data_IF_026153493969
#
_entry.id   IF_026153493969
#
_cell.length_a   1.000
_cell.length_b   1.000
_cell.length_c   1.000
_cell.angle_alpha   90.00
_cell.angle_beta   90.00
_cell.angle_gamma   90.00
#
_symmetry.space_group_name_H-M   'P 1'
#
loop_
_entity.id
_entity.type
_entity.pdbx_description
1 polymer ?
#
# COMPACT_ATOMS: atom_id res chain seq x y z
N UNK A 1 20.14 -0.44 -17.24
CA UNK A 1 19.77 -0.11 -15.66
C UNK A 1 19.56 -1.63 -14.87
N UNK A 2 19.83 -1.66 -13.84
CA UNK A 2 19.92 -2.92 -12.70
C UNK A 2 18.14 -2.34 -11.98
N UNK A 3 17.17 -3.85 -12.19
CA UNK A 3 16.22 -4.13 -11.95
C UNK A 3 15.82 -5.16 -11.22
N UNK A 4 14.94 -5.42 -9.98
CA UNK A 4 14.69 -6.54 -9.55
C UNK A 4 13.08 -7.21 -10.02
N UNK A 5 13.22 -7.95 -11.59
CA UNK A 5 11.55 -8.28 -11.66
C UNK A 5 11.58 -9.78 -11.83
N UNK A 6 10.30 -10.26 -11.95
CA UNK A 6 9.49 -11.06 -12.24
C UNK A 6 9.80 -11.63 -13.74
N UNK A 7 10.57 -12.90 -14.04
CA UNK A 7 11.24 -13.58 -14.90
C UNK A 7 9.93 -14.31 -15.67
N UNK A 8 9.50 -15.00 -14.89
CA UNK A 8 7.98 -15.96 -14.77
C UNK A 8 7.35 -16.39 -13.20
N UNK A 9 6.57 -16.83 -13.27
CA UNK A 9 6.17 -17.40 -11.84
C UNK A 9 7.12 -18.20 -11.03
N UNK A 10 7.12 -17.86 -9.81
CA UNK A 10 8.45 -18.56 -8.99
C UNK A 10 9.61 -18.16 -9.69
N UNK A 11 10.30 -17.42 -10.31
CA UNK A 11 11.14 -16.59 -10.59
C UNK A 11 12.03 -15.19 -10.75
N UNK A 12 12.51 -14.51 -9.60
CA UNK A 12 12.31 -13.40 -9.69
C UNK A 12 13.80 -13.10 -9.60
N UNK A 13 14.53 -12.51 -10.28
CA UNK A 13 16.33 -11.40 -10.38
C UNK A 13 16.29 -10.20 -10.45
N UNK A 14 17.69 -10.20 -10.24
CA UNK A 14 17.87 -8.62 -10.72
C UNK A 14 18.50 -8.81 -12.09
N UNK A 15 18.00 -8.23 -13.31
CA UNK A 15 18.54 -8.33 -14.59
C UNK A 15 19.01 -6.69 -15.12
N UNK A 16 19.31 -6.63 -16.34
CA UNK A 16 19.22 -5.61 -16.62
C UNK A 16 18.60 -5.19 -17.92
N UNK A 17 17.25 -4.06 -17.65
CA UNK A 17 16.80 -3.33 -18.69
C UNK A 17 17.39 -1.88 -19.07
N UNK A 18 16.32 -1.03 -20.27
CA UNK A 18 16.40 0.08 -19.97
C UNK A 18 16.32 1.01 -19.31
N UNK A 19 16.58 2.11 -19.20
CA UNK A 19 16.39 3.37 -18.32
C UNK A 19 14.96 3.54 -18.89
N UNK A 20 13.79 3.39 -18.10
CA UNK A 20 12.32 4.54 -18.47
C UNK A 20 12.58 6.09 -18.88
N UNK A 21 12.12 6.26 -20.04
CA UNK A 21 11.70 7.23 -20.90
C UNK A 21 10.15 8.02 -20.45
N UNK A 22 10.38 9.07 -20.20
CA UNK A 22 9.40 9.82 -20.25
C UNK A 22 8.06 9.76 -21.52
N UNK A 23 6.58 8.49 -20.88
CA UNK A 23 6.00 8.50 -21.70
C UNK A 23 4.85 9.38 -22.12
N UNK A 24 4.98 10.04 -21.15
CA UNK A 24 3.70 11.10 -21.05
C UNK A 24 3.77 12.55 -20.88
N UNK A 25 3.74 13.90 -21.09
CA UNK A 25 4.25 15.09 -20.48
C UNK A 25 3.59 15.42 -19.13
N UNK A 26 2.61 14.26 -18.70
CA UNK A 26 2.18 14.29 -16.99
C UNK A 26 2.91 13.99 -16.54
N UNK A 27 3.87 12.64 -16.76
CA UNK A 27 4.55 12.09 -15.76
C UNK A 27 6.19 12.73 -15.36
N UNK A 28 6.34 11.70 -14.46
CA UNK A 28 8.27 12.20 -14.18
C UNK A 28 8.27 10.48 -13.66
N UNK A 29 9.89 10.87 -13.62
CA UNK A 29 11.23 9.98 -13.73
C UNK A 29 11.28 9.66 -12.22
N UNK A 30 11.79 9.01 -11.27
CA UNK A 30 12.28 8.90 -10.37
C UNK A 30 13.15 7.77 -9.87
N UNK A 31 13.79 8.37 -9.04
CA UNK A 31 15.00 6.99 -8.59
C UNK A 31 14.43 6.81 -7.05
N UNK A 32 14.51 5.59 -6.44
CA UNK A 32 14.10 5.41 -5.33
C UNK A 32 14.90 5.39 -4.21
N UNK A 33 14.60 6.44 -3.10
CA UNK A 33 15.76 6.50 -1.51
C UNK A 33 15.14 5.66 -0.37
N UNK A 34 14.20 5.22 -0.48
CA UNK A 34 13.75 3.81 0.43
C UNK A 34 12.78 3.75 -0.48
N UNK A 35 12.57 2.06 0.03
CA UNK A 35 11.66 1.23 -0.94
C UNK A 35 11.31 0.38 0.59
N UNK A 36 10.09 -0.82 0.05
CA UNK A 36 9.75 -1.70 1.63
C UNK A 36 9.27 -2.55 0.37
N UNK A 37 9.19 -3.86 0.91
CA UNK A 37 8.81 -4.92 0.30
C UNK A 37 7.52 -5.59 0.87
N UNK A 38 6.49 -5.96 0.58
CA UNK A 38 5.29 -6.15 0.76
C UNK A 38 4.96 -7.42 0.64
N UNK A 39 4.04 -8.24 0.85
CA UNK A 39 3.37 -9.49 0.97
C UNK A 39 3.17 -9.41 -0.10
N UNK A 40 2.66 -8.89 -0.92
CA UNK A 40 1.56 -8.30 -2.21
C UNK A 40 2.94 -8.81 -3.13
N UNK A 41 4.13 -8.35 -3.32
CA UNK A 41 5.19 -8.78 -3.99
C UNK A 41 5.55 -10.42 -4.22
N UNK A 42 5.36 -10.76 -2.73
CA UNK A 42 5.52 -12.16 -2.82
C UNK A 42 4.33 -12.95 -3.58
N UNK A 43 3.46 -12.60 -3.45
CA UNK A 43 2.28 -13.20 -3.65
C UNK A 43 2.41 -12.70 -5.42
N UNK A 44 3.16 -11.77 -5.84
CA UNK A 44 3.07 -11.82 -7.67
C UNK A 44 4.04 -12.81 -8.17
N UNK A 45 4.93 -12.68 -6.91
CA UNK A 45 6.22 -14.32 -7.02
C UNK A 45 5.99 -15.54 -7.34
N UNK A 46 4.77 -16.02 -6.57
CA UNK A 46 4.89 -17.46 -6.13
C UNK A 46 3.22 -17.77 -5.62
N UNK A 47 2.60 -16.55 -6.03
CA UNK A 47 0.63 -16.98 -6.39
C UNK A 47 0.17 -17.60 -7.60
N UNK A 48 -0.62 -17.73 -7.37
CA UNK A 48 -1.72 -18.47 -8.67
C UNK A 48 -2.28 -17.22 -9.30
N UNK A 49 -1.82 -16.08 -9.31
CA UNK A 49 -3.29 -15.27 -10.10
C UNK A 49 -2.99 -15.17 -11.51
N UNK A 50 -3.13 -14.39 -12.03
CA UNK A 50 -2.98 -14.13 -13.81
C UNK A 50 -2.02 -13.89 -13.79
N UNK A 51 -1.25 -14.56 -15.62
CA UNK A 51 -0.52 -14.36 -15.89
C UNK A 51 0.14 -12.97 -15.84
N UNK A 52 1.13 -12.54 -15.61
CA UNK A 52 1.86 -11.07 -15.59
C UNK A 52 2.81 -10.96 -16.95
N UNK A 53 3.13 -9.31 -17.02
CA UNK A 53 3.71 -9.10 -18.10
C UNK A 53 5.12 -9.99 -17.71
N UNK A 54 5.53 -10.23 -18.69
CA UNK A 54 7.35 -11.00 -18.89
C UNK A 54 8.12 -9.75 -18.39
N UNK A 55 9.13 -10.20 -17.67
CA UNK A 55 10.59 -8.98 -17.18
C UNK A 55 9.71 -7.50 -16.00
N UNK A 56 8.58 -7.93 -15.25
CA UNK A 56 7.81 -6.99 -14.74
C UNK A 56 8.62 -6.49 -13.56
N UNK A 57 8.81 -5.17 -13.23
CA UNK A 57 10.19 -4.80 -12.40
C UNK A 57 8.80 -4.92 -10.98
N UNK A 58 8.82 -5.51 -10.00
CA UNK A 58 8.53 -5.58 -9.25
C UNK A 58 8.58 -4.66 -7.86
N UNK A 59 7.83 -4.57 -7.00
CA UNK A 59 8.03 -3.02 -5.81
C UNK A 59 6.66 -1.91 -6.43
N UNK A 60 6.18 -1.89 -5.33
CA UNK A 60 5.19 -0.77 -5.20
C UNK A 60 5.17 0.04 -3.93
N UNK A 61 6.00 0.32 -3.23
CA UNK A 61 6.42 0.91 -1.82
C UNK A 61 7.83 1.80 -1.75
N UNK A 62 7.67 2.87 -2.45
CA UNK A 62 8.92 3.85 -2.31
C UNK A 62 8.69 5.60 -1.84
N UNK A 63 9.83 6.16 -1.23
CA UNK A 63 10.13 7.02 -0.97
C UNK A 63 10.96 7.23 -2.17
N UNK A 64 10.88 8.64 -3.03
CA UNK A 64 11.97 8.26 -4.32
C UNK A 64 12.17 10.14 -4.30
N UNK A 65 13.65 9.92 -5.07
CA UNK A 65 13.64 11.37 -5.76
C UNK A 65 13.81 11.66 -7.23
N UNK A 66 13.11 12.94 -7.37
CA UNK A 66 12.32 12.82 -8.77
C UNK A 66 14.01 13.54 -9.57
N UNK A 67 13.76 12.83 -10.66
CA UNK A 67 15.20 13.06 -11.59
C UNK A 67 14.58 13.35 -12.75
N UNK A 68 13.76 13.85 -13.14
CA UNK A 68 12.98 14.66 -14.31
C UNK A 68 11.31 14.67 -14.80
N UNK A 69 11.05 15.95 -14.47
CA UNK A 69 9.48 16.06 -14.69
C UNK A 69 9.33 16.09 -16.62
N UNK A 70 7.80 15.81 -16.83
CA UNK A 70 7.46 15.75 -18.09
C UNK A 70 6.56 17.65 -18.59
N UNK A 71 6.99 18.25 -19.34
CA UNK A 71 6.96 19.67 -19.39
C UNK A 71 5.51 20.44 -18.99
N UNK A 72 4.43 19.15 -19.04
CA UNK A 72 2.99 19.35 -18.37
C UNK A 72 2.93 19.54 -16.51
N UNK A 73 3.86 18.89 -16.06
CA UNK A 73 4.41 18.66 -14.34
C UNK A 73 4.19 20.49 -13.85
N UNK A 74 3.27 20.71 -12.90
CA UNK A 74 3.30 21.65 -12.38
C UNK A 74 4.11 21.96 -10.73
N UNK A 75 3.26 20.88 -9.67
CA UNK A 75 4.05 20.43 -8.50
C UNK A 75 4.72 20.28 -8.11
N UNK A 76 5.68 19.69 -9.26
CA UNK A 76 7.35 18.67 -8.77
C UNK A 76 8.32 19.51 -9.99
N UNK A 77 9.65 19.32 -9.18
CA UNK A 77 10.43 19.46 -10.10
C UNK A 77 11.79 18.37 -9.73
N UNK A 78 12.49 18.71 -10.41
CA UNK A 78 14.17 18.01 -10.57
C UNK A 78 14.68 17.81 -9.14
N UNK A 79 14.78 16.86 -8.66
CA UNK A 79 15.77 16.98 -6.79
C UNK A 79 14.49 17.30 -6.12
N UNK A 80 13.11 16.94 -6.07
CA UNK A 80 12.19 17.25 -5.18
C UNK A 80 12.12 15.57 -4.53
N UNK A 81 11.94 15.32 -3.20
CA UNK A 81 11.81 14.31 -2.33
C UNK A 81 10.20 13.99 -2.42
N UNK A 82 9.65 12.64 -2.81
CA UNK A 82 8.32 12.60 -3.25
C UNK A 82 7.87 10.89 -2.26
N UNK A 83 6.89 11.10 -1.59
CA UNK A 83 6.07 10.03 -1.47
C UNK A 83 5.50 9.43 -2.38
N UNK A 84 5.37 7.94 -2.78
CA UNK A 84 5.28 7.39 -4.02
C UNK A 84 3.87 6.70 -3.80
N UNK A 85 3.00 6.47 -4.43
CA UNK A 85 1.64 5.28 -3.35
C UNK A 85 1.83 4.30 -4.56
N UNK A 86 1.20 2.99 -3.75
CA UNK A 86 1.46 2.08 -4.13
C UNK A 86 0.15 1.92 -5.81
N UNK A 87 -0.49 2.50 -5.64
CA UNK A 87 -1.42 2.69 -6.95
C UNK A 87 -1.59 4.62 -7.92
N UNK A 88 -1.46 3.95 -8.80
CA UNK A 88 -1.21 5.77 -9.62
C UNK A 88 -2.13 5.83 -10.96
N UNK A 89 -3.53 6.19 -10.22
CA UNK A 89 -4.45 6.04 -11.58
C UNK A 89 -4.28 6.88 -12.13
N UNK A 90 -4.94 7.42 -13.42
CA UNK A 90 -4.91 7.74 -14.60
C UNK A 90 -5.96 8.92 -14.06
N UNK A 91 -5.29 10.08 -13.86
CA UNK A 91 -6.41 11.33 -13.74
C UNK A 91 -7.55 11.49 -14.74
N UNK A 92 -7.77 11.00 -16.23
CA UNK A 92 -8.78 11.04 -17.08
C UNK A 92 -9.63 10.32 -16.69
N UNK A 93 -9.44 9.21 -16.30
CA UNK A 93 -10.50 8.06 -15.67
C UNK A 93 -11.31 8.83 -15.22
N UNK A 94 -13.18 8.49 -15.79
CA UNK A 94 -14.25 8.74 -15.52
C UNK A 94 -14.57 8.73 -13.37
N UNK A 95 -14.01 7.51 -13.53
CA UNK A 95 -14.30 7.18 -11.92
C UNK A 95 -13.74 7.98 -10.95
N UNK A 96 -12.14 8.37 -11.64
CA UNK A 96 -11.61 9.53 -10.59
C UNK A 96 -11.82 11.04 -10.97
N UNK A 97 -12.54 11.36 -11.64
CA UNK A 97 -13.28 12.46 -11.86
C UNK A 97 -14.59 12.30 -11.04
N UNK A 98 -15.45 11.26 -10.90
CA UNK A 98 -16.53 11.20 -9.97
C UNK A 98 -16.20 10.94 -8.97
N UNK A 99 -14.82 10.89 -8.49
CA UNK A 99 -14.35 10.54 -7.32
C UNK A 99 -14.56 9.15 -6.45
N UNK A 100 -14.64 7.90 -7.23
CA UNK A 100 -14.61 6.69 -7.32
C UNK A 100 -13.60 6.42 -7.54
N UNK A 101 -12.15 6.39 -6.45
CA UNK A 101 -10.79 6.21 -6.54
C UNK A 101 -10.77 4.76 -6.88
N UNK A 102 -11.56 3.96 -5.95
CA UNK A 102 -11.64 2.38 -5.35
C UNK A 102 -11.39 1.95 -7.24
N UNK A 103 -12.01 2.34 -8.05
CA UNK A 103 -12.53 1.75 -9.14
C UNK A 103 -11.95 2.78 -10.95
N UNK A 104 -11.01 3.22 -10.21
CA UNK A 104 -9.84 3.42 -11.14
C UNK A 104 -9.71 2.95 -12.14
N UNK A 105 -10.36 3.43 -13.40
CA UNK A 105 -9.96 2.22 -14.94
C UNK A 105 -10.48 0.92 -14.84
N UNK A 106 -10.44 0.36 -16.21
CA UNK A 106 -10.99 -0.99 -16.85
C UNK A 106 -10.57 -2.04 -15.75
N UNK A 107 -9.67 -2.25 -15.07
CA UNK A 107 -8.99 -2.94 -14.13
C UNK A 107 -9.19 -2.54 -12.70
N UNK A 108 -9.81 -3.74 -11.78
CA UNK A 108 -9.68 -3.15 -10.18
C UNK A 108 -8.68 -2.99 -9.68
N UNK A 109 -7.38 -2.76 -10.36
CA UNK A 109 -6.31 -1.93 -9.83
C UNK A 109 -5.54 -1.15 -10.23
N UNK A 110 -6.10 0.26 -10.98
CA UNK A 110 -5.63 1.09 -11.77
C UNK A 110 -4.09 1.10 -11.62
N UNK A 111 -3.23 1.44 -12.29
CA UNK A 111 -2.38 1.65 -12.42
C UNK A 111 -1.19 1.07 -11.54
N UNK A 112 -1.31 -0.21 -10.87
CA UNK A 112 -0.48 -0.67 -9.58
C UNK A 112 0.79 -0.98 -9.69
N UNK A 113 1.58 -0.03 -9.12
CA UNK A 113 3.14 -0.50 -9.52
C UNK A 113 3.71 -1.59 -9.06
N UNK A 114 4.33 -2.61 -9.90
CA UNK A 114 4.92 -3.76 -9.46
C UNK A 114 3.96 -4.85 -10.10
N UNK A 115 2.78 -5.06 -10.68
CA UNK A 115 1.69 -5.35 -11.00
C UNK A 115 0.66 -5.34 -11.92
N UNK A 116 0.40 -4.43 -12.20
CA UNK A 116 0.17 -4.13 -13.84
C UNK A 116 0.98 -3.10 -14.62
N UNK A 117 1.82 -2.43 -13.84
CA UNK A 117 3.02 -1.44 -14.38
C UNK A 117 4.44 -1.57 -14.04
N UNK A 118 5.24 -1.44 -14.47
CA UNK A 118 6.87 -1.48 -14.14
C UNK A 118 6.88 -0.68 -12.44
N UNK A 119 7.51 -1.52 -11.37
CA UNK A 119 7.33 -0.93 -10.13
C UNK A 119 8.68 -0.59 -9.57
N UNK A 120 8.82 -0.07 -8.67
CA UNK A 120 9.80 0.62 -8.09
C UNK A 120 11.24 -0.37 -7.51
N UNK A 121 11.37 -1.59 -8.15
CA UNK A 121 11.98 -2.37 -7.73
C UNK A 121 13.80 -2.07 -8.57
N UNK A 122 14.21 -0.99 -9.40
CA UNK A 122 14.58 -0.55 -9.77
C UNK A 122 15.46 0.66 -9.67
N UNK A 123 16.91 0.95 -10.42
CA UNK A 123 17.40 2.54 -10.47
C UNK A 123 16.58 3.37 -10.92
N UNK A 124 15.55 3.25 -11.27
CA UNK A 124 14.67 4.63 -12.18
C UNK A 124 13.43 3.57 -12.51
N UNK A 125 12.40 4.60 -12.03
CA UNK A 125 11.10 4.55 -12.73
C UNK A 125 10.21 5.42 -13.48
N UNK A 126 8.93 5.35 -13.78
CA UNK A 126 8.44 6.44 -13.95
C UNK A 126 7.35 6.11 -13.51
N UNK A 127 6.63 6.86 -12.82
CA UNK A 127 5.01 7.77 -12.31
C UNK A 127 3.96 8.38 -13.06
N UNK A 128 2.90 8.09 -13.82
CA UNK A 128 1.73 8.46 -14.33
C UNK A 128 1.52 9.84 -13.65
N UNK A 129 0.85 10.73 -14.84
CA UNK A 129 0.02 11.65 -13.91
C UNK A 129 0.82 12.26 -12.49
N UNK A 130 1.86 12.79 -12.61
CA UNK A 130 2.71 13.36 -11.10
C UNK A 130 2.30 14.04 -10.24
N UNK A 131 1.44 15.09 -10.82
CA UNK A 131 0.81 15.90 -9.91
C UNK A 131 -0.43 15.82 -9.40
N UNK A 132 -1.18 14.52 -9.83
CA UNK A 132 -1.82 13.63 -8.98
C UNK A 132 -1.90 12.85 -8.18
N UNK A 133 -0.30 12.07 -8.21
CA UNK A 133 -0.15 10.90 -7.69
C UNK A 133 0.93 10.51 -6.79
N UNK A 134 1.71 12.21 -6.94
CA UNK A 134 2.91 12.19 -5.93
C UNK A 134 2.47 13.26 -4.89
N UNK A 135 2.85 13.14 -4.08
CA UNK A 135 3.40 13.77 -2.52
C UNK A 135 4.73 14.29 -2.20
N UNK A 136 4.71 15.56 -1.78
CA UNK A 136 5.98 15.81 -1.26
C UNK A 136 6.43 15.38 0.07
N UNK A 137 7.38 14.55 0.27
CA UNK A 137 8.14 14.39 1.25
C UNK A 137 8.08 15.45 2.37
N UNK A 138 7.24 15.82 3.40
CA UNK A 138 7.02 16.97 4.38
C UNK A 138 8.80 16.81 5.05
N UNK A 139 8.86 18.60 4.79
CA UNK A 139 10.67 18.62 6.08
C UNK A 139 10.16 18.09 7.40
N UNK A 140 11.20 17.39 8.29
CA UNK A 140 11.33 16.67 9.27
C UNK A 140 10.71 15.16 9.36
N UNK A 141 10.09 14.89 8.41
CA UNK A 141 9.46 13.17 8.57
C UNK A 141 10.62 12.72 8.09
N UNK A 142 10.92 11.86 8.66
CA UNK A 142 12.11 10.63 8.17
C UNK A 142 11.36 9.47 7.04
N UNK A 143 12.72 9.36 5.83
CA UNK A 143 12.43 8.35 4.88
C UNK A 143 11.64 7.05 5.48
N UNK A 144 11.72 6.93 6.49
CA UNK A 144 10.96 5.23 7.19
C UNK A 144 9.17 6.02 6.81
N UNK A 145 8.85 6.95 7.98
CA UNK A 145 7.84 7.48 8.54
C UNK A 145 7.20 7.66 6.78
N UNK A 146 7.64 8.04 5.81
CA UNK A 146 7.17 8.37 4.64
C UNK A 146 6.98 7.22 3.88
N UNK A 147 7.64 6.30 4.03
CA UNK A 147 7.83 5.18 3.64
C UNK A 147 6.34 4.20 4.08
N UNK A 148 6.38 4.31 5.20
CA UNK A 148 4.72 3.48 5.92
C UNK A 148 3.84 4.25 5.43
N UNK A 149 3.33 5.73 4.58
CA UNK A 149 2.48 6.33 3.97
C UNK A 149 2.35 6.23 2.51
N UNK A 150 3.21 5.13 1.92
CA UNK A 150 3.11 4.66 0.61
C UNK A 150 1.83 3.45 0.32
N UNK A 151 1.65 2.97 1.50
CA UNK A 151 0.65 1.51 1.12
C UNK A 151 0.17 1.07 2.83
N UNK A 152 0.85 1.16 3.37
CA UNK A 152 0.76 0.23 4.97
C UNK A 152 -0.66 1.08 5.45
N UNK A 153 0.23 2.36 5.84
CA UNK A 153 -0.86 3.40 6.61
C UNK A 153 -1.88 3.47 6.03
N UNK A 154 -1.82 3.81 4.31
CA UNK A 154 -3.38 4.77 3.58
C UNK A 154 -4.16 3.47 3.65
N UNK A 155 -3.65 2.41 3.53
CA UNK A 155 -4.60 0.99 3.04
C UNK A 155 -5.27 0.82 4.39
N UNK A 156 -4.61 0.32 5.53
CA UNK A 156 -5.07 0.37 6.54
C UNK A 156 -6.22 1.10 7.60
N UNK A 157 -6.07 2.40 7.02
CA UNK A 157 -6.66 3.83 7.63
C UNK A 157 -7.93 3.84 6.47
N UNK A 158 -8.05 3.64 5.47
CA UNK A 158 -9.24 3.16 4.26
C UNK A 158 -9.78 2.11 4.96
N UNK A 159 -9.35 0.69 5.26
CA UNK A 159 -9.71 -0.07 6.20
C UNK A 159 -10.82 0.28 7.14
N UNK A 160 -10.30 1.31 7.82
CA UNK A 160 -11.05 1.58 9.02
C UNK A 160 -12.21 3.35 9.23
N UNK A 161 -12.76 3.17 7.50
CA UNK A 161 -13.42 4.23 7.22
C UNK A 161 -15.08 3.97 7.81
N UNK A 162 -14.84 2.70 7.04
CA UNK A 162 -16.74 1.79 7.69
C UNK A 162 -17.27 2.47 9.04
N UNK A 163 -15.83 2.47 10.25
CA UNK A 163 -15.82 2.29 11.37
C UNK A 163 -16.55 3.95 12.16
N UNK A 164 -17.40 3.22 13.07
CA UNK A 164 -18.40 4.43 13.39
C UNK A 164 -17.99 4.46 15.21
N UNK A 165 -18.40 5.61 16.05
CA UNK A 165 -18.10 5.64 17.32
C UNK A 165 -18.65 5.03 18.33
N UNK A 166 -17.78 4.19 19.08
CA UNK A 166 -18.48 2.55 19.69
C UNK A 166 -18.79 1.37 19.11
N UNK A 167 -18.30 1.29 17.65
CA UNK A 167 -18.47 -0.01 17.20
C UNK A 167 -17.57 -1.16 17.90
N UNK A 168 -17.47 -2.49 18.02
CA UNK A 168 -16.77 -3.49 17.90
C UNK A 168 -16.61 -3.80 16.71
N UNK A 169 -15.01 -3.36 16.51
CA UNK A 169 -14.00 -3.90 15.06
C UNK A 169 -12.95 -5.46 15.47
N UNK A 170 -13.29 -5.66 14.55
CA UNK A 170 -12.27 -7.31 14.42
C UNK A 170 -11.51 -7.10 13.55
N UNK A 171 -10.22 -7.12 13.88
CA UNK A 171 -8.89 -6.77 12.43
C UNK A 171 -8.39 -8.27 12.82
N UNK A 172 -8.45 -9.02 11.21
CA UNK A 172 -7.89 -9.91 11.10
C UNK A 172 -6.21 -9.54 10.29
N UNK A 173 -5.20 -9.98 11.09
CA UNK A 173 -3.98 -9.70 10.79
C UNK A 173 -3.58 -8.57 11.42
N UNK A 174 -2.67 -8.62 11.94
CA UNK A 174 -1.36 -7.61 12.88
C UNK A 174 -0.01 -7.59 12.42
N UNK A 175 -0.40 -7.28 11.05
CA UNK A 175 0.72 -6.64 9.96
C UNK A 175 0.67 -5.62 9.91
N UNK A 176 1.60 -4.42 9.04
CA UNK A 176 1.25 -3.05 8.71
C UNK A 176 0.33 -2.48 8.41
N UNK A 177 -0.59 -3.20 7.54
CA UNK A 177 -1.63 -2.93 7.43
C UNK A 177 -2.76 -3.40 8.31
N UNK A 178 -2.85 -4.23 8.89
CA UNK A 178 -3.72 -4.61 10.40
C UNK A 178 -3.09 -3.55 11.52
N UNK A 179 -1.90 -3.29 11.69
CA UNK A 179 -1.46 -2.26 12.98
C UNK A 179 -2.33 -0.45 12.48
N UNK A 180 -2.10 -0.87 11.20
CA UNK A 180 -2.59 1.20 10.59
C UNK A 180 -4.73 1.04 10.78
N UNK A 181 -4.71 0.01 10.71
CA UNK A 181 -6.19 -0.67 10.60
C UNK A 181 -6.71 -0.26 11.95
N UNK A 182 -5.94 -0.89 13.25
CA UNK A 182 -6.25 -0.94 14.45
C UNK A 182 -6.16 0.83 14.81
N UNK A 183 -4.91 1.13 14.27
CA UNK A 183 -5.10 2.68 14.83
C UNK A 183 -6.37 3.70 14.47
N UNK A 184 -6.71 2.93 13.18
CA UNK A 184 -7.66 4.33 12.51
C UNK A 184 -9.18 3.51 13.11
N UNK A 185 -8.95 2.83 13.43
CA UNK A 185 -10.59 2.25 14.28
C UNK A 185 -10.33 3.16 15.34
N UNK A 186 -9.74 2.71 16.04
CA UNK A 186 -9.17 3.33 17.33
C UNK A 186 -9.20 5.01 17.47
N UNK A 187 -8.61 6.04 16.30
CA UNK A 187 -8.62 6.84 16.44
C UNK A 187 -10.53 7.14 16.03
N UNK A 188 -10.84 6.94 15.15
CA UNK A 188 -12.76 6.60 14.44
C UNK A 188 -13.31 6.31 16.11
N UNK A 189 -13.17 6.17 16.76
CA UNK A 189 -13.33 6.33 18.15
C UNK A 189 -14.90 4.51 18.05
N UNK A 190 -14.09 3.64 18.12
CA UNK A 190 -14.26 2.12 17.95
C UNK A 190 -14.56 2.04 19.90
N UNK A 191 -15.70 1.45 19.79
CA UNK A 191 -15.50 1.02 21.44
C UNK A 191 -14.84 0.20 22.00
N UNK A 192 -14.58 -1.25 20.85
CA UNK A 192 -14.01 -2.18 21.02
C UNK A 192 -12.81 -2.87 19.42
N UNK A 193 -11.56 -2.93 20.13
CA UNK A 193 -11.08 -3.79 18.98
C UNK A 193 -10.51 -4.78 19.51
N UNK A 194 -10.37 -5.98 18.57
CA UNK A 194 -10.15 -7.32 18.94
C UNK A 194 -9.68 -7.49 17.44
N UNK A 195 -7.80 -7.44 18.05
CA UNK A 195 -7.12 -7.75 16.87
C UNK A 195 -6.62 -9.37 16.93
N UNK A 196 -6.54 -10.27 15.56
CA UNK A 196 -6.36 -11.14 15.51
C UNK A 196 -5.06 -11.67 14.76
N UNK A 197 -4.25 -12.41 15.53
CA UNK A 197 -2.72 -12.69 14.99
C UNK A 197 -2.55 -13.23 16.34
N UNK A 198 -0.89 -13.80 15.66
CA UNK A 198 0.51 -14.45 16.28
C UNK A 198 1.58 -14.04 16.31
N UNK A 199 1.55 -13.32 14.95
CA UNK A 199 3.51 -13.14 15.74
C UNK A 199 3.72 -11.93 17.00
N UNK A 200 4.64 -12.53 17.79
CA UNK A 200 5.08 -12.08 18.90
C UNK A 200 5.46 -10.47 18.73
N UNK A 201 6.29 -10.14 17.51
CA UNK A 201 6.74 -8.72 17.86
C UNK A 201 5.26 -8.10 17.62
N UNK A 202 4.16 -8.01 16.58
CA UNK A 202 3.04 -7.41 16.35
C UNK A 202 2.32 -7.39 17.95
N UNK A 203 2.18 -8.02 18.53
CA UNK A 203 1.33 -7.93 20.02
C UNK A 203 1.09 -6.81 20.15
N UNK A 204 2.92 -6.67 21.31
CA UNK A 204 2.39 -5.51 21.45
C UNK A 204 2.29 -3.99 20.96
N UNK A 205 2.52 -3.60 19.80
CA UNK A 205 2.22 -2.61 19.04
C UNK A 205 1.00 -2.92 18.76
N UNK A 206 0.00 -3.82 18.50
CA UNK A 206 -1.35 -3.55 18.51
C UNK A 206 -2.06 -2.96 19.46
N UNK A 207 -1.77 -3.26 20.90
CA UNK A 207 -2.56 -2.59 22.53
C UNK A 207 -1.93 -1.20 22.01
N UNK A 208 -0.72 -1.18 21.87
CA UNK A 208 -0.37 0.08 21.36
C UNK A 208 -0.77 1.48 20.48
N UNK A 209 -1.55 0.39 19.82
CA UNK A 209 -2.00 1.51 18.75
C UNK A 209 -3.52 0.76 18.83
N UNK A 210 -4.51 0.44 19.78
CA UNK A 210 -5.43 0.82 20.83
C UNK A 210 -6.22 -0.51 20.58
N UNK A 211 -5.82 -2.00 20.45
CA UNK A 211 -6.14 -2.79 20.09
C UNK A 211 -6.76 -3.04 21.96
N UNK A 212 -7.76 -2.97 22.11
CA UNK A 212 -8.61 -3.66 23.55
C UNK A 212 -8.23 -5.54 23.60
N UNK A 213 -8.51 -6.46 22.69
CA UNK A 213 -7.71 -7.68 22.81
C UNK A 213 -7.19 -8.53 21.70
N UNK A 214 -6.10 -8.94 21.78
CA UNK A 214 -5.54 -9.55 21.03
C UNK A 214 -5.77 -11.31 21.20
N UNK A 215 -6.16 -12.00 19.98
CA UNK A 215 -5.77 -13.51 20.19
C UNK A 215 -5.63 -14.19 18.67
N UNK A 216 -5.16 -15.06 19.70
CA UNK A 216 -4.45 -16.16 18.26
C UNK A 216 -5.14 -16.76 17.66
N UNK A 217 -5.62 -16.84 16.51
CA UNK A 217 -5.91 -17.82 15.65
C UNK A 217 -5.61 -19.85 15.51
N UNK A 218 -4.22 -19.34 16.13
CA UNK A 218 -3.90 -20.82 16.38
C UNK A 218 -4.21 -21.77 17.17
N UNK A 219 -4.80 -20.70 18.30
CA UNK A 219 -5.28 -21.15 19.84
C UNK A 219 -6.39 -21.10 20.21
N UNK A 220 -7.65 -20.34 19.43
CA UNK A 220 -8.42 -20.04 19.03
C UNK A 220 -9.61 -20.53 18.11
N UNK A 221 -10.91 -20.60 18.28
CA UNK A 221 -12.00 -20.18 17.06
C UNK A 221 -12.72 -18.48 17.26
N UNK A 222 -11.90 -18.07 15.85
CA UNK A 222 -11.85 -16.54 15.86
C UNK A 222 -13.61 -16.05 16.03
N UNK A 223 -14.11 -16.89 15.37
CA UNK A 223 -15.68 -16.35 15.31
C UNK A 223 -16.36 -17.08 16.95
N UNK A 224 -16.13 -17.62 17.30
CA UNK A 224 -16.90 -18.57 18.90
C UNK A 224 -16.42 -17.27 19.48
N UNK A 225 -14.67 -17.05 19.51
CA UNK A 225 -14.28 -16.14 20.50
C UNK A 225 -14.99 -14.41 20.41
N UNK A 226 -15.24 -14.05 18.92
CA UNK A 226 -16.07 -13.19 18.73
C UNK A 226 -17.68 -12.83 19.44
N UNK A 227 -18.33 -14.22 18.83
CA UNK A 227 -19.48 -13.93 19.26
C UNK A 227 -19.84 -14.55 20.76
N UNK A 228 -18.64 -14.77 21.71
CA UNK A 228 -18.70 -14.58 22.90
C UNK A 228 -18.65 -13.31 23.69
N UNK A 229 -17.19 -12.70 22.98
CA UNK A 229 -16.87 -11.75 23.80
C UNK A 229 -18.04 -10.38 23.53
N UNK A 230 -18.98 -10.68 22.56
CA UNK A 230 -19.74 -9.44 21.84
C UNK A 230 -21.34 -10.31 22.55
N UNK A 231 -21.16 -11.12 23.39
CA UNK A 231 -22.65 -11.35 23.68
C UNK A 231 -23.57 -11.99 22.40
N UNK A 232 -23.36 -12.67 21.29
CA UNK A 232 -23.51 -13.05 20.19
C UNK A 232 -23.95 -12.35 19.01
N UNK A 233 -23.56 -10.79 19.42
CA UNK A 233 -24.04 -9.94 18.42
C UNK A 233 -23.17 -10.18 17.02
N UNK A 234 -22.37 -10.36 17.28
CA UNK A 234 -20.76 -10.50 16.26
C UNK A 234 -20.57 -9.03 16.39
N UNK A 235 -19.31 -8.51 15.57
CA UNK A 235 -18.68 -7.64 15.28
C UNK A 235 -19.62 -6.53 14.24
N UNK A 236 -19.46 -5.31 14.27
CA UNK A 236 -19.69 -4.53 13.51
C UNK A 236 -18.97 -4.29 12.30
N UNK A 237 -18.15 -4.12 12.43
CA UNK A 237 -17.01 -4.48 11.23
C UNK A 237 -15.81 -5.06 11.29
N UNK A 238 -15.43 -5.63 10.22
CA UNK A 238 -14.16 -6.65 9.96
C UNK A 238 -13.56 -6.62 9.11
#
# INVERSE_FOLDING_TARGET
MEAFALIRRNEAKIIDLPSPKLSDPYNAILTPVAISVCTSDVNTVYGSGSKKPDNLILGHEAVARIVKVGEKVKDFKEGDVVVVPSMTPNFHDKDIQDGNFLHAGANFSANTLGRSTPGVFAREFEVADADLNLAILPEGVSLGDGLMCTDMATTGFTGAETVNFGDTVVVLGIGGVGLMAICGAALRGAGKIIAVGSRGASIPLAYEYGASEVISYKDNNVTEYVLKATKGKGADVV
#
